data_IF_596476512360
#
_entry.id   IF_596476512360
#
_cell.length_a   1.000
_cell.length_b   1.000
_cell.length_c   1.000
_cell.angle_alpha   90.00
_cell.angle_beta   90.00
_cell.angle_gamma   90.00
#
_symmetry.space_group_name_H-M   'P 1'
#
loop_
_entity.id
_entity.type
_entity.pdbx_description
1 polymer ?
#
# COMPACT_ATOMS: atom_id res chain seq x y z
N UNK A 1 -50.46 12.31 2.97
CA UNK A 1 -49.94 11.18 1.56
C UNK A 1 -48.57 12.50 1.31
N UNK A 2 -47.36 12.30 1.62
CA UNK A 2 -46.57 13.70 1.91
C UNK A 2 -45.56 12.66 0.74
N UNK A 3 -45.50 13.30 -0.67
CA UNK A 3 -44.62 12.87 -1.69
C UNK A 3 -42.89 13.46 -1.27
N UNK A 4 -42.42 11.87 -1.09
CA UNK A 4 -40.63 11.97 -0.98
C UNK A 4 -40.36 12.34 -2.49
N UNK A 5 -39.49 13.78 -1.79
CA UNK A 5 -38.14 13.98 -3.43
C UNK A 5 -37.20 13.19 -3.43
N UNK A 6 -37.27 13.05 -4.96
CA UNK A 6 -35.94 11.81 -4.94
C UNK A 6 -34.84 12.71 -5.17
N UNK A 7 -33.50 11.97 -5.34
CA UNK A 7 -32.18 12.77 -5.12
C UNK A 7 -32.27 13.94 -6.51
N UNK A 8 -31.79 14.88 -6.13
CA UNK A 8 -31.73 16.06 -7.58
C UNK A 8 -30.62 15.53 -8.12
N UNK A 9 -31.23 15.10 -9.88
CA UNK A 9 -30.35 14.60 -10.77
C UNK A 9 -28.88 15.25 -10.73
N UNK A 10 -27.54 14.98 -11.43
CA UNK A 10 -26.23 15.43 -11.35
C UNK A 10 -26.23 16.82 -12.56
N UNK A 11 -26.97 16.75 -13.65
CA UNK A 11 -27.17 17.73 -13.98
C UNK A 11 -27.84 19.09 -13.51
N UNK A 12 -28.32 19.39 -12.32
CA UNK A 12 -28.51 20.55 -11.59
C UNK A 12 -27.45 20.86 -10.43
N UNK A 13 -26.51 20.14 -10.31
CA UNK A 13 -25.42 20.57 -9.58
C UNK A 13 -24.28 21.02 -10.47
N UNK A 14 -24.58 21.31 -11.59
CA UNK A 14 -23.09 21.54 -12.76
C UNK A 14 -23.76 23.17 -13.06
N UNK A 15 -24.99 23.69 -13.03
CA UNK A 15 -26.14 24.59 -13.40
C UNK A 15 -25.03 25.83 -12.23
N UNK A 16 -25.08 25.37 -11.06
CA UNK A 16 -24.83 26.33 -10.04
C UNK A 16 -23.38 26.77 -9.98
N UNK A 17 -22.05 26.27 -10.85
CA UNK A 17 -21.28 26.49 -11.08
C UNK A 17 -20.49 27.69 -11.71
N UNK A 18 -21.30 28.71 -12.69
CA UNK A 18 -20.83 29.39 -13.47
C UNK A 18 -21.90 30.53 -13.40
N UNK A 19 -21.89 31.79 -13.21
CA UNK A 19 -20.46 32.53 -13.19
C UNK A 19 -19.41 33.33 -12.42
N UNK A 20 -18.47 33.45 -12.21
CA UNK A 20 -17.33 34.00 -11.21
C UNK A 20 -17.50 35.26 -12.28
N UNK A 21 -17.62 36.49 -11.54
CA UNK A 21 -17.06 37.82 -12.54
C UNK A 21 -15.87 37.75 -12.30
N UNK A 22 -15.00 37.80 -13.34
CA UNK A 22 -13.63 37.85 -13.87
C UNK A 22 -13.57 39.63 -13.74
N UNK A 23 -13.06 39.99 -12.64
CA UNK A 23 -12.53 41.11 -12.82
C UNK A 23 -11.03 41.38 -13.85
N UNK A 24 -10.82 42.09 -14.52
CA UNK A 24 -9.38 41.98 -15.13
C UNK A 24 -8.08 41.77 -14.26
N UNK A 25 -7.77 42.67 -13.57
CA UNK A 25 -6.91 43.14 -12.58
C UNK A 25 -6.42 41.55 -12.03
N UNK A 26 -7.07 40.65 -12.41
CA UNK A 26 -5.97 39.65 -11.29
C UNK A 26 -5.37 38.48 -11.95
N UNK A 27 -4.98 38.40 -13.21
CA UNK A 27 -4.41 37.64 -14.37
C UNK A 27 -3.09 36.90 -13.89
N UNK A 28 -2.23 37.35 -12.89
CA UNK A 28 -1.34 36.29 -12.04
C UNK A 28 -1.90 35.42 -11.35
N UNK A 29 -2.64 35.97 -10.42
CA UNK A 29 -3.15 35.15 -9.04
C UNK A 29 -4.36 34.05 -9.90
N UNK A 30 -5.27 34.35 -10.55
CA UNK A 30 -6.35 33.61 -11.23
C UNK A 30 -5.54 32.00 -12.06
N UNK A 31 -4.21 32.09 -12.33
CA UNK A 31 -3.76 31.21 -12.71
C UNK A 31 -2.96 30.24 -11.66
N UNK A 32 -2.76 30.40 -10.57
CA UNK A 32 -2.54 29.60 -8.88
C UNK A 32 -3.88 28.96 -8.41
N UNK A 33 -4.70 29.96 -8.75
CA UNK A 33 -6.14 29.43 -7.77
C UNK A 33 -6.75 28.45 -9.27
N UNK A 34 -6.76 28.83 -10.19
CA UNK A 34 -6.67 27.60 -11.42
C UNK A 34 -6.20 26.18 -11.36
N UNK A 35 -4.63 26.47 -11.07
CA UNK A 35 -4.14 25.42 -10.96
C UNK A 35 -4.86 24.42 -9.49
N UNK A 36 -4.70 25.07 -8.34
CA UNK A 36 -5.14 24.91 -6.98
C UNK A 36 -6.13 24.17 -7.51
N UNK A 37 -7.28 24.90 -7.61
CA UNK A 37 -8.73 23.95 -7.75
C UNK A 37 -8.53 23.11 -8.90
N UNK A 38 -7.74 22.93 -10.40
CA UNK A 38 -7.66 21.78 -10.69
C UNK A 38 -7.35 20.59 -10.52
N UNK A 39 -6.08 20.90 -9.66
CA UNK A 39 -5.39 19.51 -8.57
C UNK A 39 -6.14 18.93 -7.79
N UNK A 40 -7.34 20.01 -6.76
CA UNK A 40 -8.26 19.71 -5.83
C UNK A 40 -8.95 18.68 -6.79
N UNK A 41 -10.08 18.82 -7.85
CA UNK A 41 -10.48 18.74 -8.34
C UNK A 41 -10.22 17.06 -9.05
N UNK A 42 -9.27 17.26 -9.90
CA UNK A 42 -8.93 15.93 -10.08
C UNK A 42 -8.44 14.80 -9.22
N UNK A 43 -7.84 15.43 -7.88
CA UNK A 43 -7.73 15.00 -6.76
C UNK A 43 -9.08 13.89 -6.11
N UNK A 44 -9.99 14.99 -5.80
CA UNK A 44 -11.84 14.68 -5.46
C UNK A 44 -12.38 13.45 -6.56
N UNK A 45 -11.96 13.79 -8.07
CA UNK A 45 -12.62 12.67 -8.84
C UNK A 45 -12.20 11.64 -8.61
N UNK A 46 -10.44 11.38 -8.00
CA UNK A 46 -9.84 10.39 -8.30
C UNK A 46 -10.19 9.19 -7.25
N UNK A 47 -10.31 9.80 -6.12
CA UNK A 47 -10.99 9.62 -4.68
C UNK A 47 -12.55 9.30 -4.76
N UNK A 48 -13.12 9.37 -5.17
CA UNK A 48 -14.17 9.11 -5.53
C UNK A 48 -14.79 7.69 -6.39
N UNK A 49 -13.77 7.47 -6.74
CA UNK A 49 -13.73 5.88 -7.68
C UNK A 49 -13.57 4.93 -6.80
N UNK A 50 -13.27 3.79 -6.77
CA UNK A 50 -13.00 2.25 -6.08
C UNK A 50 -11.40 2.82 -6.58
N UNK A 51 -10.49 3.00 -5.78
CA UNK A 51 -8.83 3.31 -5.78
C UNK A 51 -8.77 1.72 -5.27
N UNK A 52 -7.03 1.37 -5.84
CA UNK A 52 -6.10 0.26 -5.55
C UNK A 52 -5.15 0.58 -5.37
N UNK A 53 -4.36 0.39 -4.22
CA UNK A 53 -2.67 0.14 -4.54
C UNK A 53 -2.34 -0.66 -5.23
N UNK A 54 -1.28 0.05 -6.27
CA UNK A 54 -0.39 -1.24 -7.23
C UNK A 54 0.38 -1.69 -6.45
N UNK A 55 0.80 -2.58 -6.20
CA UNK A 55 2.31 -3.18 -5.30
C UNK A 55 3.56 -3.50 -6.39
N UNK A 56 4.65 -2.83 -6.75
CA UNK A 56 5.44 -3.44 -7.51
C UNK A 56 5.99 -5.19 -7.17
N UNK A 57 6.11 -5.86 -7.72
CA UNK A 57 6.72 -7.16 -7.71
C UNK A 57 7.90 -7.12 -8.68
N UNK A 58 9.23 -8.17 -7.54
CA UNK A 58 10.27 -8.59 -8.02
C UNK A 58 10.06 -10.22 -8.74
N UNK A 59 10.62 -10.20 -10.05
CA UNK A 59 11.02 -12.12 -10.22
C UNK A 59 12.19 -12.48 -9.53
N UNK A 60 12.06 -13.29 -8.69
CA UNK A 60 13.07 -14.43 -7.95
C UNK A 60 13.61 -15.08 -8.56
N UNK A 61 14.55 -15.31 -8.72
CA UNK A 61 15.21 -16.85 -9.28
C UNK A 61 15.96 -17.10 -8.52
N UNK A 62 16.28 -18.30 -7.67
CA UNK A 62 16.45 -18.66 -6.43
C UNK A 62 17.29 -20.29 -7.09
N UNK A 63 18.57 -20.68 -6.75
CA UNK A 63 18.74 -21.90 -6.81
C UNK A 63 19.55 -22.31 -5.42
N UNK A 64 18.22 -23.61 -5.05
CA UNK A 64 18.84 -24.39 -3.89
C UNK A 64 18.85 -25.75 -3.77
N UNK A 65 19.95 -26.18 -2.75
CA UNK A 65 19.80 -27.88 -3.08
C UNK A 65 18.27 -28.35 -2.15
N UNK A 66 18.59 -29.74 -2.11
CA UNK A 66 17.41 -30.55 -1.53
C UNK A 66 17.04 -29.94 0.12
N UNK A 67 18.72 -29.77 0.55
CA UNK A 67 18.70 -30.31 2.12
C UNK A 67 18.42 -28.70 2.30
N UNK A 68 18.22 -27.58 1.51
CA UNK A 68 18.16 -25.74 2.11
C UNK A 68 16.53 -25.69 1.27
N UNK A 69 15.90 -26.64 0.72
CA UNK A 69 14.85 -26.18 0.04
C UNK A 69 13.79 -25.55 1.46
N UNK A 70 13.77 -26.06 2.22
CA UNK A 70 12.42 -26.43 3.51
C UNK A 70 12.78 -25.09 3.95
N UNK A 71 14.20 -24.12 4.41
CA UNK A 71 14.50 -23.35 5.24
C UNK A 71 14.23 -21.59 3.84
N UNK A 72 14.64 -21.92 2.69
CA UNK A 72 13.98 -21.31 1.38
C UNK A 72 12.98 -20.39 1.65
N UNK A 73 11.82 -21.96 1.44
CA UNK A 73 10.59 -21.56 0.98
C UNK A 73 10.34 -21.25 2.85
N UNK A 74 10.52 -21.26 3.70
CA UNK A 74 9.93 -20.51 5.47
C UNK A 74 10.52 -19.06 5.05
N UNK A 75 11.25 -18.69 4.14
CA UNK A 75 11.98 -17.26 4.13
C UNK A 75 11.26 -16.84 2.85
N UNK A 76 10.84 -17.09 2.18
CA UNK A 76 10.08 -16.96 0.90
C UNK A 76 8.81 -16.53 1.48
N UNK A 77 8.16 -17.64 2.77
CA UNK A 77 6.48 -17.45 2.65
C UNK A 77 6.30 -16.14 4.00
N UNK A 78 7.32 -15.98 4.27
CA UNK A 78 7.66 -14.93 5.76
C UNK A 78 7.62 -13.91 4.48
N UNK A 79 8.03 -13.52 3.74
CA UNK A 79 8.10 -12.03 2.73
C UNK A 79 7.09 -12.10 1.53
N UNK A 80 5.97 -12.39 2.31
CA UNK A 80 4.80 -12.88 1.21
C UNK A 80 5.05 -13.24 -0.66
N UNK A 81 5.87 -14.07 -0.53
CA UNK A 81 6.54 -14.28 -1.81
C UNK A 81 5.57 -15.60 -2.48
N UNK A 82 5.49 -15.46 -3.82
CA UNK A 82 4.54 -16.56 -4.44
C UNK A 82 5.44 -17.19 -5.26
N UNK A 83 5.23 -18.48 -5.52
CA UNK A 83 6.25 -19.26 -5.94
C UNK A 83 5.92 -19.66 -7.27
N UNK A 84 6.45 -19.34 -7.90
CA UNK A 84 5.21 -19.99 -9.74
C UNK A 84 5.81 -21.09 -10.37
N UNK A 85 7.19 -21.40 -10.16
CA UNK A 85 7.76 -22.70 -10.47
C UNK A 85 8.69 -22.97 -9.62
N UNK A 86 8.92 -24.32 -10.08
CA UNK A 86 10.17 -25.19 -9.33
C UNK A 86 10.64 -26.09 -10.22
N UNK A 87 11.85 -26.19 -10.56
CA UNK A 87 12.64 -26.84 -11.31
C UNK A 87 13.75 -27.68 -11.08
N UNK A 88 13.87 -29.15 -11.26
CA UNK A 88 15.21 -29.38 -10.65
C UNK A 88 16.05 -29.28 -12.02
N UNK A 89 17.16 -29.04 -12.04
CA UNK A 89 18.25 -29.00 -12.83
C UNK A 89 18.50 -30.15 -13.01
N UNK A 90 18.71 -31.22 -14.62
CA UNK A 90 18.85 -32.28 -15.25
C UNK A 90 20.01 -32.41 -14.60
N UNK A 91 20.87 -33.56 -14.20
CA UNK A 91 21.79 -34.03 -13.67
C UNK A 91 23.08 -32.90 -12.15
N UNK A 92 21.89 -32.55 -11.58
CA UNK A 92 22.29 -31.61 -10.27
C UNK A 92 21.36 -32.20 -9.15
N UNK A 93 22.02 -31.96 -7.87
CA UNK A 93 20.62 -32.07 -7.05
C UNK A 93 20.48 -30.41 -6.68
N UNK A 94 20.34 -29.40 -8.05
CA UNK A 94 20.22 -27.98 -7.38
C UNK A 94 18.68 -28.17 -7.70
N UNK A 95 17.94 -27.39 -7.18
CA UNK A 95 16.50 -26.96 -7.62
C UNK A 95 16.24 -25.48 -7.66
N UNK A 96 15.67 -24.98 -8.95
CA UNK A 96 15.87 -23.74 -9.74
C UNK A 96 14.86 -23.02 -8.87
N UNK A 97 14.23 -22.05 -8.29
CA UNK A 97 13.00 -21.45 -7.67
C UNK A 97 12.69 -20.48 -8.43
N UNK A 98 11.53 -20.21 -9.25
CA UNK A 98 10.97 -18.91 -9.71
C UNK A 98 9.85 -18.48 -8.58
N UNK A 99 10.21 -17.06 -7.87
CA UNK A 99 8.98 -16.43 -6.79
C UNK A 99 8.55 -15.13 -7.57
N UNK A 100 7.55 -14.77 -7.14
CA UNK A 100 7.26 -13.21 -7.16
C UNK A 100 7.16 -12.68 -5.91
N UNK A 101 8.05 -11.86 -5.40
CA UNK A 101 8.48 -10.90 -4.24
C UNK A 101 8.17 -9.38 -4.14
N UNK A 102 7.34 -9.21 -3.49
CA UNK A 102 6.79 -7.47 -3.28
C UNK A 102 8.39 -6.74 -2.99
N UNK A 103 8.16 -5.91 -3.70
CA UNK A 103 9.48 -4.56 -3.33
C UNK A 103 9.34 -4.34 -2.27
N UNK A 104 8.47 -3.98 -1.20
CA UNK A 104 8.53 -3.57 -0.37
C UNK A 104 9.14 -4.65 0.85
N UNK A 105 8.75 -5.93 0.24
CA UNK A 105 9.31 -6.76 1.26
C UNK A 105 10.83 -7.72 1.26
N UNK A 106 11.35 -6.75 0.11
CA UNK A 106 12.75 -7.40 -0.54
C UNK A 106 13.71 -6.80 -0.01
N UNK A 107 13.81 -5.62 0.71
CA UNK A 107 14.77 -5.09 1.83
C UNK A 107 14.94 -5.96 2.80
N UNK A 108 16.28 -6.60 2.85
CA UNK A 108 17.25 -7.31 3.87
C UNK A 108 17.18 -8.99 3.40
N UNK A 109 16.22 -9.35 2.18
CA UNK A 109 15.53 -10.28 2.27
C UNK A 109 16.98 -11.64 1.90
N UNK A 110 17.93 -10.71 1.10
CA UNK A 110 18.97 -11.68 0.73
C UNK A 110 20.18 -11.56 1.80
N UNK A 111 20.25 -10.93 3.05
CA UNK A 111 20.42 -11.26 3.94
C UNK A 111 19.74 -12.01 5.30
N UNK A 112 18.60 -12.21 5.00
CA UNK A 112 17.90 -12.88 5.89
C UNK A 112 18.14 -14.67 5.11
N UNK A 113 18.24 -14.24 4.33
CA UNK A 113 18.07 -15.79 3.11
C UNK A 113 19.29 -16.40 3.07
N UNK A 114 20.78 -15.90 3.47
CA UNK A 114 22.00 -16.22 3.55
C UNK A 114 22.06 -16.82 4.83
N UNK A 115 21.58 -15.77 5.93
CA UNK A 115 21.52 -16.31 7.04
C UNK A 115 21.07 -17.94 7.62
N UNK A 116 19.92 -18.02 7.09
CA UNK A 116 18.89 -19.63 6.94
C UNK A 116 19.50 -20.30 6.33
N UNK A 117 20.36 -20.39 5.16
CA UNK A 117 21.18 -20.92 4.08
C UNK A 117 22.49 -21.39 4.74
N UNK A 118 22.92 -20.86 5.30
CA UNK A 118 24.03 -20.56 5.65
C UNK A 118 25.43 -20.25 4.27
N UNK A 119 24.18 -19.30 3.61
CA UNK A 119 25.34 -18.77 2.39
C UNK A 119 24.63 -19.23 1.01
N UNK A 120 24.63 -20.96 0.95
CA UNK A 120 23.83 -21.98 -0.04
C UNK A 120 22.87 -21.14 -0.95
N UNK A 121 21.65 -20.55 -0.50
CA UNK A 121 21.31 -19.96 -1.44
C UNK A 121 21.58 -18.18 -2.25
N UNK A 122 21.61 -17.84 -3.09
CA UNK A 122 21.81 -16.59 -3.18
C UNK A 122 20.26 -16.41 -4.42
N UNK A 123 19.47 -15.34 -4.47
CA UNK A 123 18.59 -14.77 -5.15
C UNK A 123 18.90 -13.52 -5.93
N UNK A 124 18.43 -13.94 -7.00
CA UNK A 124 18.42 -13.08 -8.24
C UNK A 124 17.04 -11.91 -8.55
N UNK A 125 17.21 -10.84 -7.99
CA UNK A 125 15.81 -9.60 -8.54
C UNK A 125 16.31 -9.09 -9.49
N UNK A 126 14.74 -9.40 -10.20
CA UNK A 126 14.40 -8.64 -11.37
C UNK A 126 13.15 -7.99 -11.01
N UNK A 127 12.94 -6.43 -11.77
CA UNK A 127 11.38 -6.49 -12.05
C UNK A 127 10.64 -6.59 -12.65
N UNK A 128 9.17 -7.29 -12.67
CA UNK A 128 8.91 -7.40 -13.00
C UNK A 128 7.62 -7.26 -13.29
N UNK A 129 6.41 -6.52 -13.00
CA UNK A 129 5.66 -5.81 -13.33
C UNK A 129 4.56 -5.21 -11.78
N UNK A 130 3.14 -4.74 -12.09
CA UNK A 130 3.05 -3.62 -10.73
C UNK A 130 1.96 -5.04 -10.98
N UNK A 131 1.18 -5.26 -9.72
CA UNK A 131 -0.01 -5.97 -9.78
C UNK A 131 -1.23 -4.96 -8.44
N UNK A 132 -2.33 -5.18 -8.85
CA UNK A 132 -3.26 -4.64 -7.46
C UNK A 132 -3.20 -5.16 -6.53
N UNK A 133 -3.20 -4.62 -5.44
CA UNK A 133 -3.88 -5.72 -4.14
C UNK A 133 -5.50 -5.37 -4.24
N UNK A 134 -6.04 -6.29 -3.72
CA UNK A 134 -7.27 -7.01 -3.95
C UNK A 134 -8.05 -6.18 -3.09
N UNK A 135 -7.12 -5.87 -1.65
CA UNK A 135 -8.26 -4.61 -0.60
C UNK A 135 -8.32 -3.32 -0.66
N UNK A 136 -8.92 -3.25 -0.52
CA UNK A 136 -9.26 -1.67 0.00
C UNK A 136 -8.36 -0.70 1.05
N UNK A 137 -7.66 0.20 0.29
CA UNK A 137 -6.60 1.00 1.35
C UNK A 137 -7.70 1.69 1.79
N UNK A 138 -8.44 2.33 2.05
CA UNK A 138 -9.24 3.13 2.53
C UNK A 138 -10.75 2.15 3.65
N UNK A 139 -10.95 1.03 3.60
CA UNK A 139 -11.30 -0.30 4.01
C UNK A 139 -10.70 -0.03 5.93
N UNK A 140 -11.57 0.75 6.91
CA UNK A 140 -11.45 0.36 8.01
C UNK A 140 -12.33 -0.16 8.45
N UNK A 141 -12.45 -0.66 10.03
CA UNK A 141 -12.95 -1.89 10.16
C UNK A 141 -13.70 -0.89 11.64
N UNK A 142 -14.96 -0.29 11.12
CA UNK A 142 -15.56 0.54 12.14
C UNK A 142 -16.79 -0.03 12.75
N UNK A 143 -17.57 -1.30 12.38
CA UNK A 143 -18.79 -1.50 13.11
C UNK A 143 -17.96 -3.15 13.53
N UNK A 144 -18.76 -2.84 15.06
CA UNK A 144 -18.60 -4.14 15.54
C UNK A 144 -19.20 -5.28 14.77
N UNK A 145 -19.69 -5.40 14.02
CA UNK A 145 -20.05 -6.98 13.01
C UNK A 145 -19.02 -6.99 12.58
N UNK A 146 -18.20 -6.03 11.80
CA UNK A 146 -17.21 -6.29 11.00
C UNK A 146 -16.10 -6.56 11.74
N UNK A 147 -15.69 -6.46 12.85
CA UNK A 147 -14.81 -7.30 14.34
C UNK A 147 -15.27 -8.56 14.39
N UNK A 148 -16.12 -8.94 14.29
CA UNK A 148 -16.89 -10.44 14.60
C UNK A 148 -16.79 -10.76 12.92
N UNK A 149 -16.47 -10.51 12.17
CA UNK A 149 -16.49 -11.39 10.75
C UNK A 149 -15.19 -11.13 10.20
N UNK A 150 -13.98 -10.43 10.76
CA UNK A 150 -12.97 -10.84 11.49
C UNK A 150 -12.53 -11.85 11.87
N UNK A 151 -13.02 -11.77 13.16
CA UNK A 151 -12.78 -13.13 14.35
C UNK A 151 -13.37 -14.25 13.90
N UNK A 152 -13.88 -14.47 13.05
CA UNK A 152 -14.68 -15.39 12.48
C UNK A 152 -14.45 -16.23 10.98
N UNK A 153 -12.68 -15.39 10.48
CA UNK A 153 -12.47 -15.58 9.23
C UNK A 153 -12.78 -15.11 7.79
N UNK A 154 -13.86 -14.59 8.21
CA UNK A 154 -14.91 -13.98 7.03
C UNK A 154 -14.05 -13.03 6.25
N UNK A 155 -13.23 -12.03 6.83
CA UNK A 155 -12.54 -11.02 6.34
C UNK A 155 -11.27 -11.59 6.63
N UNK A 156 -9.97 -10.70 5.88
CA UNK A 156 -8.50 -11.04 5.85
C UNK A 156 -8.71 -10.30 7.41
N UNK A 157 -7.70 -11.46 7.87
CA UNK A 157 -7.14 -11.01 9.26
C UNK A 157 -6.28 -9.38 9.35
N UNK A 158 -6.01 -9.14 7.98
CA UNK A 158 -4.84 -8.02 8.01
C UNK A 158 -4.90 -7.40 6.66
N UNK A 159 -5.50 -5.87 6.56
CA UNK A 159 -5.94 -5.30 5.65
C UNK A 159 -4.18 -4.75 5.59
N UNK A 160 -3.63 -5.68 3.83
CA UNK A 160 -1.95 -5.14 4.02
C UNK A 160 -2.08 -3.93 2.77
N UNK A 161 -2.98 -3.66 2.43
CA UNK A 161 -2.75 -2.45 1.49
C UNK A 161 -3.19 -0.65 2.58
N UNK A 162 -3.71 -0.75 3.63
CA UNK A 162 -4.24 -0.12 4.96
C UNK A 162 -2.78 -0.49 5.55
N UNK A 163 -2.45 -1.03 5.91
CA UNK A 163 -1.01 -1.26 6.61
C UNK A 163 0.34 -0.96 5.85
N UNK A 164 0.34 -0.64 4.46
CA UNK A 164 1.22 0.04 3.61
C UNK A 164 1.13 1.35 3.22
N UNK A 165 -0.28 2.09 3.23
CA UNK A 165 -0.42 3.50 3.39
C UNK A 165 0.01 3.94 4.93
N UNK A 166 -0.45 3.20 6.14
CA UNK A 166 0.09 3.72 7.39
C UNK A 166 1.26 3.74 7.74
N UNK A 167 2.08 2.86 7.27
CA UNK A 167 3.38 3.25 7.46
C UNK A 167 3.99 4.17 6.81
N UNK A 168 3.46 4.52 5.30
CA UNK A 168 4.16 5.58 4.89
C UNK A 168 3.65 6.71 4.79
N UNK A 169 2.32 7.12 5.65
CA UNK A 169 2.06 8.38 6.67
C UNK A 169 2.57 8.76 7.88
N UNK A 170 2.87 7.09 8.27
CA UNK A 170 3.35 7.59 9.56
C UNK A 170 4.97 7.85 8.94
N UNK A 171 5.76 7.32 8.17
CA UNK A 171 7.48 8.06 7.89
C UNK A 171 7.40 9.55 7.43
N UNK A 172 5.97 9.45 6.77
CA UNK A 172 5.82 10.99 6.24
C UNK A 172 5.64 12.17 7.56
N UNK A 173 5.20 11.74 8.68
CA UNK A 173 4.59 12.43 9.58
C UNK A 173 3.44 12.96 9.70
N UNK A 174 2.72 12.11 8.19
CA UNK A 174 1.05 12.04 8.57
C UNK A 174 0.47 11.68 9.38
N UNK A 175 -0.87 12.26 9.56
CA UNK A 175 -1.82 11.31 10.94
C UNK A 175 -2.15 9.90 10.74
N UNK A 176 -2.33 8.66 10.90
CA UNK A 176 -2.29 8.11 11.22
C UNK A 176 -4.10 7.70 11.67
N UNK A 177 -4.82 7.01 11.39
CA UNK A 177 -6.18 7.02 12.55
C UNK A 177 -6.06 5.78 13.58
N UNK A 178 -6.39 6.29 14.87
CA UNK A 178 -6.07 5.65 16.20
C UNK A 178 -4.89 6.10 16.88
N UNK A 179 -3.94 6.96 16.10
CA UNK A 179 -2.69 7.09 16.56
C UNK A 179 -3.11 8.27 17.24
N UNK A 180 -2.56 8.75 18.65
CA UNK A 180 -2.58 10.22 19.22
C UNK A 180 -1.39 10.86 18.53
N UNK A 181 -1.73 12.13 17.99
CA UNK A 181 -0.75 13.06 17.62
C UNK A 181 -0.60 13.33 19.25
N UNK A 182 1.09 13.44 19.18
CA UNK A 182 1.79 14.18 19.87
C UNK A 182 2.10 15.50 19.52
N UNK A 183 1.03 16.44 20.10
CA UNK A 183 1.08 17.66 20.18
C UNK A 183 2.01 18.68 20.07
N UNK A 184 2.74 17.83 20.81
CA UNK A 184 3.92 18.76 21.31
C UNK A 184 5.62 18.60 21.57
N UNK A 185 5.97 19.32 20.55
CA UNK A 185 7.17 19.46 20.45
C UNK A 185 8.05 19.76 21.83
N UNK A 186 7.95 20.30 22.50
CA UNK A 186 8.56 20.61 23.70
C UNK A 186 8.66 19.23 24.80
N UNK A 187 7.56 18.04 24.67
CA UNK A 187 8.15 16.82 25.17
C UNK A 187 9.06 16.42 24.86
N UNK A 188 10.19 16.00 23.73
CA UNK A 188 11.18 15.63 23.21
C UNK A 188 12.30 16.28 23.68
N UNK A 189 12.40 17.40 23.61
CA UNK A 189 12.94 18.38 24.76
C UNK A 189 13.49 18.28 26.04
N UNK A 190 12.41 17.54 26.58
CA UNK A 190 12.53 17.33 28.23
C UNK A 190 12.89 15.74 28.28
N UNK A 191 12.25 14.94 27.65
CA UNK A 191 12.91 13.29 27.38
C UNK A 191 14.79 12.93 26.71
N UNK A 192 15.47 14.62 26.14
CA UNK A 192 16.86 14.51 25.90
C UNK A 192 17.64 15.22 27.13
N UNK A 193 16.71 15.43 28.26
CA UNK A 193 17.43 16.00 29.17
C UNK A 193 17.63 15.23 30.39
N UNK A 194 17.05 14.16 30.62
CA UNK A 194 17.75 13.26 31.81
C UNK A 194 18.57 12.52 31.29
N UNK A 195 19.80 12.81 31.54
CA UNK A 195 21.35 12.22 31.42
C UNK A 195 21.30 12.21 32.91
#
# INVERSE_FOLDING_TARGET
>A
MEARRGPSSPRQAASKLWPLPLSFNHQAQLSGQLLAATKEACRAAFLAGSTRLLEPLYHCELQATQEILGKTYGVLAKRRARIVSEELKEGTPIFTIRALLPVVESFGFAGDLRKQTSGAAHPQLVFSHFEALPQDPMFVVATDEEQEALDDGALPSTNVARKLVDEVRRRKGLLVDGEKVVQCATKQRTLARKR
#
